data_IF_724428379129
#
_entry.id   IF_724428379129
#
_cell.length_a   1.000
_cell.length_b   1.000
_cell.length_c   1.000
_cell.angle_alpha   90.00
_cell.angle_beta   90.00
_cell.angle_gamma   90.00
#
_symmetry.space_group_name_H-M   'P 1'
#
loop_
_entity.id
_entity.type
_entity.pdbx_description
1 polymer ?
#
# COMPACT_ATOMS: atom_id res chain seq x y z
N UNK A 1 7.32 -17.63 -13.37
CA UNK A 1 7.00 -19.18 -13.44
C UNK A 1 6.80 -19.26 -12.24
N UNK A 2 7.56 -19.13 -11.04
CA UNK A 2 7.51 -19.97 -9.71
C UNK A 2 5.98 -19.03 -8.79
N UNK A 3 5.29 -17.99 -9.70
CA UNK A 3 4.23 -17.67 -9.64
C UNK A 3 2.67 -17.47 -10.51
N UNK A 4 3.51 -18.82 -10.55
CA UNK A 4 2.09 -19.47 -11.53
C UNK A 4 2.37 -19.01 -13.24
N UNK A 5 2.88 -18.37 -13.70
CA UNK A 5 3.09 -18.08 -14.86
C UNK A 5 3.30 -18.77 -15.82
N UNK A 6 3.26 -19.22 -16.81
CA UNK A 6 4.22 -19.74 -18.10
C UNK A 6 5.30 -19.27 -18.33
N UNK A 7 5.98 -20.17 -18.62
CA UNK A 7 7.65 -19.57 -19.31
C UNK A 7 7.71 -18.42 -19.60
N UNK A 8 6.34 -18.21 -20.93
CA UNK A 8 6.82 -16.97 -22.30
C UNK A 8 5.82 -15.90 -21.60
N UNK A 9 5.18 -16.31 -20.61
CA UNK A 9 4.33 -14.84 -19.65
C UNK A 9 5.54 -14.70 -18.77
N UNK A 10 5.90 -15.28 -18.19
CA UNK A 10 7.03 -14.68 -17.05
C UNK A 10 7.79 -14.00 -17.88
N UNK A 11 8.51 -14.22 -19.41
CA UNK A 11 9.56 -13.52 -20.05
C UNK A 11 8.99 -12.51 -20.27
N UNK A 12 7.73 -12.45 -21.31
CA UNK A 12 6.95 -11.40 -21.76
C UNK A 12 6.79 -9.78 -20.35
N UNK A 13 6.20 -10.53 -19.04
CA UNK A 13 6.22 -9.70 -18.24
C UNK A 13 7.57 -8.98 -17.93
N UNK A 14 8.46 -9.72 -17.71
CA UNK A 14 9.96 -9.22 -17.37
C UNK A 14 10.37 -8.18 -18.36
N UNK A 15 10.12 -8.55 -19.60
CA UNK A 15 10.58 -7.46 -20.72
C UNK A 15 9.54 -6.53 -20.51
N UNK A 16 9.01 -5.59 -19.74
CA UNK A 16 7.83 -5.18 -19.57
C UNK A 16 7.96 -4.03 -18.54
N UNK A 17 8.98 -4.89 -17.54
CA UNK A 17 9.10 -3.87 -16.44
C UNK A 17 10.56 -4.04 -15.96
N UNK A 18 10.86 -2.47 -15.39
CA UNK A 18 12.34 -2.13 -15.20
C UNK A 18 12.34 -1.58 -13.88
N UNK A 19 14.12 -2.13 -13.21
CA UNK A 19 14.29 -1.84 -11.86
C UNK A 19 14.75 -0.71 -11.72
N UNK A 20 14.13 0.20 -10.86
CA UNK A 20 15.51 1.71 -10.68
C UNK A 20 15.86 1.06 -9.14
N UNK A 21 16.89 1.45 -8.66
CA UNK A 21 17.70 1.84 -7.90
C UNK A 21 16.87 3.17 -7.29
N UNK A 22 16.63 3.23 -5.49
CA UNK A 22 16.21 4.55 -4.87
C UNK A 22 17.05 4.13 -3.76
N UNK A 23 17.44 5.39 -2.89
CA UNK A 23 17.52 5.62 -1.48
C UNK A 23 16.43 5.64 -0.67
N UNK A 24 15.11 6.37 -0.66
CA UNK A 24 13.87 6.41 -0.38
C UNK A 24 12.65 5.22 -0.29
N UNK A 25 11.25 4.95 -0.21
CA UNK A 25 10.75 4.34 -0.68
C UNK A 25 10.36 3.63 -1.53
N UNK A 26 9.96 2.75 -1.64
CA UNK A 26 9.82 1.77 -3.17
C UNK A 26 8.52 2.36 -3.62
N UNK A 27 8.06 2.30 -4.96
CA UNK A 27 6.88 2.64 -5.51
C UNK A 27 7.33 1.90 -7.10
N UNK A 28 5.75 2.01 -7.27
CA UNK A 28 5.80 1.25 -8.82
C UNK A 28 4.88 2.52 -9.67
N UNK A 29 5.69 2.35 -10.98
CA UNK A 29 4.91 3.38 -11.84
C UNK A 29 4.50 2.24 -12.95
N UNK A 30 3.38 2.42 -13.83
CA UNK A 30 2.91 2.09 -14.80
C UNK A 30 3.41 2.43 -16.08
N UNK A 31 3.31 1.55 -17.54
CA UNK A 31 4.01 2.58 -18.52
C UNK A 31 2.83 3.42 -18.83
N UNK A 32 3.02 4.64 -18.86
CA UNK A 32 2.26 5.32 -20.30
C UNK A 32 1.16 4.88 -21.44
N UNK A 33 1.78 4.04 -21.87
CA UNK A 33 1.40 4.00 -23.02
C UNK A 33 2.47 2.59 -23.67
N UNK A 34 0.98 1.63 -24.24
CA UNK A 34 1.98 0.33 -25.02
C UNK A 34 3.32 1.04 -25.64
N UNK A 35 4.39 -0.33 -25.80
CA UNK A 35 6.08 0.15 -25.73
C UNK A 35 6.85 0.91 -25.22
N UNK A 36 6.22 1.37 -23.98
CA UNK A 36 7.31 2.14 -22.33
C UNK A 36 7.02 0.70 -21.52
N UNK A 37 7.99 0.63 -20.72
CA UNK A 37 8.56 -0.24 -19.28
C UNK A 37 7.47 0.41 -18.61
N UNK A 38 6.61 -0.30 -17.64
CA UNK A 38 6.65 -0.02 -16.66
C UNK A 38 8.02 -0.19 -15.40
N UNK A 39 7.91 0.90 -14.39
CA UNK A 39 9.08 0.83 -13.51
C UNK A 39 9.02 0.42 -12.04
N UNK A 40 9.71 -0.39 -11.24
CA UNK A 40 9.96 -0.40 -9.99
C UNK A 40 10.63 0.08 -9.31
N UNK A 41 10.47 0.74 -8.20
CA UNK A 41 11.59 0.94 -7.81
C UNK A 41 11.91 0.66 -6.42
N UNK A 42 12.68 0.34 -5.99
CA UNK A 42 12.93 -0.01 -4.56
C UNK A 42 14.44 0.31 -3.81
N UNK A 43 14.39 0.40 -2.30
CA UNK A 43 15.67 0.40 -1.89
C UNK A 43 16.96 -0.02 -2.03
N UNK A 44 18.09 -0.12 -3.02
CA UNK A 44 19.47 -0.48 -2.59
C UNK A 44 20.19 0.42 -1.91
N UNK A 45 20.65 -0.07 -1.09
CA UNK A 45 21.81 0.64 -0.54
C UNK A 45 23.34 0.74 -1.21
N UNK A 46 23.99 0.73 -0.89
CA UNK A 46 25.64 0.63 -1.68
C UNK A 46 26.32 -0.33 -1.45
N UNK A 47 26.05 -1.25 -0.80
CA UNK A 47 26.19 -2.69 -0.32
C UNK A 47 25.31 -3.99 -0.81
N UNK A 48 24.39 -3.62 -1.39
CA UNK A 48 23.85 -4.54 -2.03
C UNK A 48 22.02 -4.24 -1.22
N UNK A 49 21.06 -5.26 -2.32
CA UNK A 49 19.62 -5.27 -1.49
C UNK A 49 19.67 -5.68 -0.55
N UNK A 50 18.92 -5.35 0.71
CA UNK A 50 18.88 -5.83 1.97
C UNK A 50 17.08 -6.97 1.89
N UNK A 51 16.81 -7.73 2.52
CA UNK A 51 15.83 -8.55 2.88
C UNK A 51 14.37 -7.24 2.95
N UNK A 52 14.28 -6.54 3.30
CA UNK A 52 13.59 -5.36 3.49
C UNK A 52 13.13 -4.55 1.93
N UNK A 53 14.75 -4.59 1.31
CA UNK A 53 14.46 -3.45 0.06
C UNK A 53 13.64 -4.77 -1.15
N UNK A 54 14.04 -6.05 -0.80
CA UNK A 54 13.70 -7.56 -1.57
C UNK A 54 12.07 -7.30 -1.16
N UNK A 55 11.38 -7.69 -0.39
CA UNK A 55 10.19 -7.88 0.54
C UNK A 55 9.71 -6.64 -0.12
N UNK A 56 9.61 -4.94 -0.08
CA UNK A 56 9.25 -3.70 -0.82
C UNK A 56 9.41 -4.07 -1.95
N UNK A 57 10.43 -4.64 -3.29
CA UNK A 57 10.58 -4.91 -4.26
C UNK A 57 9.57 -5.82 -4.85
N UNK A 58 9.44 -6.79 -3.66
CA UNK A 58 8.21 -7.71 -4.52
C UNK A 58 6.85 -7.30 -4.56
N UNK A 59 6.76 -6.64 -3.86
CA UNK A 59 5.69 -5.56 -3.42
C UNK A 59 5.35 -4.78 -4.78
N UNK A 60 5.77 -3.96 -5.27
CA UNK A 60 5.88 -3.27 -6.37
C UNK A 60 5.80 -3.59 -7.64
N UNK A 61 6.73 -4.52 -6.98
CA UNK A 61 6.57 -5.56 -8.40
C UNK A 61 4.91 -6.44 -9.07
N UNK A 62 4.00 -6.56 -7.93
CA UNK A 62 2.76 -7.23 -8.04
C UNK A 62 1.86 -5.94 -8.50
N UNK A 63 1.84 -4.66 -8.36
CA UNK A 63 1.85 -3.82 -8.75
C UNK A 63 1.45 -3.45 -10.29
N UNK A 64 3.47 -3.73 -11.05
CA UNK A 64 3.55 -3.44 -12.26
C UNK A 64 3.70 -4.59 -13.18
N UNK A 65 3.12 -5.49 -12.45
CA UNK A 65 2.31 -6.90 -13.14
C UNK A 65 1.37 -6.43 -13.55
N UNK A 66 -0.01 -6.22 -12.66
CA UNK A 66 -1.30 -5.76 -12.59
C UNK A 66 -1.09 -4.43 -13.85
N UNK A 67 -0.68 -3.51 -13.48
CA UNK A 67 -0.40 -2.46 -14.59
C UNK A 67 -0.12 -2.69 -15.84
N UNK A 68 0.60 -3.56 -15.84
CA UNK A 68 1.46 -4.35 -17.49
C UNK A 68 -0.01 -5.05 -18.28
N UNK A 69 -0.63 -5.78 -17.25
CA UNK A 69 -1.99 -6.81 -17.72
C UNK A 69 -2.90 -5.64 -18.03
N UNK A 70 -2.65 -5.13 -17.41
CA UNK A 70 -4.26 -3.59 -17.70
C UNK A 70 -3.77 -3.14 -18.89
N UNK A 71 -2.45 -2.37 -18.92
CA UNK A 71 -2.19 -1.71 -20.22
C UNK A 71 -2.53 -2.74 -21.50
N UNK A 72 -1.81 -3.96 -21.62
CA UNK A 72 -1.72 -4.86 -22.59
C UNK A 72 -2.50 -5.96 -23.14
N UNK A 73 -3.34 -5.88 -21.99
CA UNK A 73 -4.41 -7.30 -22.16
C UNK A 73 -5.93 -6.77 -21.99
N UNK A 74 -5.83 -5.45 -21.68
CA UNK A 74 -7.32 -5.32 -21.59
C UNK A 74 -7.46 -4.56 -23.29
N UNK A 75 -8.78 -4.96 -24.07
CA UNK A 75 -8.60 -4.56 -25.16
C UNK A 75 -9.37 -3.50 -25.61
N UNK A 76 -10.22 -2.74 -24.19
CA UNK A 76 -10.74 -1.07 -24.23
C UNK A 76 -9.71 -0.67 -23.46
N UNK A 77 -9.23 0.33 -23.64
CA UNK A 77 -7.93 1.35 -23.19
C UNK A 77 -9.00 2.07 -21.89
N UNK A 78 -10.08 2.80 -22.22
CA UNK A 78 -11.21 3.02 -21.17
C UNK A 78 -11.24 2.47 -19.63
N UNK A 79 -10.95 0.60 -20.09
CA UNK A 79 -10.60 0.41 -18.71
C UNK A 79 -9.57 -0.25 -18.04
N UNK A 80 -8.54 0.35 -18.70
CA UNK A 80 -6.99 0.24 -18.12
C UNK A 80 -7.24 1.29 -16.78
N UNK A 81 -6.64 0.59 -15.99
CA UNK A 81 -6.39 1.32 -14.60
C UNK A 81 -8.02 1.12 -13.80
N UNK A 82 -8.59 0.79 -14.18
CA UNK A 82 -10.24 0.17 -13.39
C UNK A 82 -10.00 -0.23 -12.36
N UNK A 83 -9.36 -1.36 -12.29
CA UNK A 83 -9.32 -2.02 -10.46
C UNK A 83 -8.99 -0.62 -9.84
N UNK A 84 -9.64 -0.45 -8.36
CA UNK A 84 -9.58 0.10 -7.56
C UNK A 84 -8.52 0.21 -6.39
N UNK A 85 -7.90 0.74 -5.64
CA UNK A 85 -6.83 0.69 -5.11
C UNK A 85 -6.96 -0.23 -4.34
N UNK A 86 -7.72 -0.58 -3.88
CA UNK A 86 -7.91 -1.92 -2.78
C UNK A 86 -7.18 -3.04 -3.37
N UNK A 87 -8.02 -3.25 -4.57
CA UNK A 87 -7.67 -4.60 -5.18
C UNK A 87 -6.23 -4.52 -5.72
N UNK A 88 -5.60 -3.35 -6.48
CA UNK A 88 -4.68 -3.16 -6.87
C UNK A 88 -3.07 -3.54 -5.71
N UNK A 89 -3.38 -2.91 -4.47
CA UNK A 89 -2.71 -3.66 -3.08
C UNK A 89 -3.15 -4.44 -2.80
N UNK A 90 -4.02 -4.99 -2.08
CA UNK A 90 -4.42 -6.59 -2.31
C UNK A 90 -3.54 -7.88 -3.39
N UNK A 91 -3.78 -7.58 -4.62
CA UNK A 91 -2.56 -8.53 -5.18
C UNK A 91 -1.35 -8.13 -4.75
N UNK A 92 -1.13 -7.01 -5.18
CA UNK A 92 0.32 -6.50 -4.58
C UNK A 92 0.97 -7.41 -3.10
N UNK A 93 -0.35 -7.21 -2.08
CA UNK A 93 0.39 -8.15 -1.24
C UNK A 93 0.53 -9.88 -1.38
N UNK A 94 -0.55 -10.30 -1.89
CA UNK A 94 -0.58 -11.82 -2.80
C UNK A 94 0.83 -11.93 -3.05
N UNK A 95 1.26 -10.85 -3.98
CA UNK A 95 3.33 -11.30 -4.15
C UNK A 95 3.84 -11.15 -3.02
N UNK A 96 3.82 -10.28 -2.32
CA UNK A 96 4.42 -9.98 -1.23
C UNK A 96 4.77 -11.28 0.01
N UNK A 97 3.19 -11.45 0.05
CA UNK A 97 3.30 -12.98 0.74
C UNK A 97 4.16 -14.61 0.21
N UNK A 98 4.75 -13.85 -0.97
CA UNK A 98 5.32 -15.21 -1.27
C UNK A 98 6.72 -14.70 -1.60
N UNK A 99 7.49 -13.89 -1.19
CA UNK A 99 8.56 -13.63 -1.41
C UNK A 99 9.53 -14.74 -0.88
N UNK A 100 9.70 -14.91 0.52
CA UNK A 100 10.71 -16.54 0.79
C UNK A 100 10.48 -17.57 0.11
N UNK A 101 9.41 -17.70 -0.51
CA UNK A 101 8.78 -18.85 -2.08
C UNK A 101 10.01 -18.81 -2.99
N UNK A 102 9.82 -17.29 -3.38
CA UNK A 102 10.58 -16.80 -4.69
C UNK A 102 12.02 -16.94 -4.57
N UNK A 103 12.52 -17.07 -3.54
CA UNK A 103 13.75 -16.92 -3.14
C UNK A 103 14.43 -18.45 -3.33
N UNK A 104 13.14 -19.47 -2.70
CA UNK A 104 13.45 -20.84 -2.80
C UNK A 104 13.93 -20.94 -1.09
N UNK A 105 13.15 -20.40 -0.16
CA UNK A 105 13.47 -20.30 1.25
C UNK A 105 12.30 -21.25 1.56
N UNK A 106 12.22 -22.22 2.23
CA UNK A 106 10.63 -22.80 2.91
C UNK A 106 11.03 -22.28 4.11
N UNK A 107 10.16 -21.92 4.56
CA UNK A 107 9.94 -21.65 5.98
C UNK A 107 9.10 -22.93 6.99
N UNK A 108 9.50 -23.33 8.05
CA UNK A 108 9.25 -24.52 8.33
C UNK A 108 8.77 -24.22 9.78
N UNK A 109 8.46 -22.92 10.04
CA UNK A 109 7.80 -22.71 10.99
C UNK A 109 6.56 -22.94 11.18
N UNK A 110 6.04 -23.79 12.28
CA UNK A 110 4.53 -24.28 12.07
C UNK A 110 3.40 -23.17 12.41
N UNK A 111 3.92 -22.40 13.32
CA UNK A 111 3.71 -20.95 14.17
C UNK A 111 3.39 -19.55 12.66
N UNK A 112 4.15 -19.96 11.91
CA UNK A 112 3.95 -18.56 10.69
C UNK A 112 2.81 -18.15 9.79
N UNK A 113 2.04 -19.08 10.30
CA UNK A 113 0.61 -19.03 9.29
C UNK A 113 -0.44 -17.94 10.27
N UNK A 114 -0.07 -18.51 11.58
CA UNK A 114 -1.03 -17.60 12.67
C UNK A 114 -0.54 -16.45 12.75
N UNK A 115 0.90 -16.05 13.02
CA UNK A 115 1.74 -14.81 13.39
C UNK A 115 1.46 -14.23 11.76
N UNK A 116 1.54 -14.33 11.01
CA UNK A 116 1.25 -13.57 9.61
C UNK A 116 -0.52 -12.80 9.46
N UNK A 117 -1.40 -14.12 10.09
CA UNK A 117 -2.53 -13.48 10.60
C UNK A 117 -2.85 -12.57 11.41
N UNK A 118 -2.20 -13.04 12.88
CA UNK A 118 -1.87 -11.66 14.06
C UNK A 118 -1.81 -10.68 13.37
N UNK A 119 -0.39 -10.87 12.37
CA UNK A 119 0.47 -9.45 12.09
C UNK A 119 -0.97 -8.84 10.83
N UNK A 120 -1.22 -9.12 10.40
CA UNK A 120 -2.62 -8.80 9.32
C UNK A 120 -3.48 -8.21 9.98
N UNK A 121 -4.28 -8.60 10.92
CA UNK A 121 -5.14 -8.11 12.31
C UNK A 121 -4.66 -7.07 12.58
N UNK A 122 -3.47 -7.07 12.87
CA UNK A 122 -3.10 -5.91 13.89
C UNK A 122 -2.71 -4.51 12.84
N UNK A 123 -2.21 -4.81 11.82
CA UNK A 123 -2.00 -3.92 10.84
C UNK A 123 -3.05 -3.61 10.52
N UNK A 124 -4.33 -4.20 9.94
CA UNK A 124 -5.55 -3.75 9.92
C UNK A 124 -6.33 -2.20 10.79
N UNK A 125 -5.82 -3.03 12.01
CA UNK A 125 -6.48 -2.38 13.31
C UNK A 125 -5.66 -0.84 13.09
N UNK A 126 -4.16 -0.83 13.36
CA UNK A 126 -3.71 0.24 12.95
C UNK A 126 -3.90 1.46 11.54
N UNK A 127 -4.02 0.87 10.95
CA UNK A 127 -4.59 1.68 9.71
C UNK A 127 -6.34 2.27 9.49
N UNK A 128 -7.15 1.25 10.12
CA UNK A 128 -8.32 1.69 10.42
C UNK A 128 -8.30 3.53 10.99
N UNK A 129 -7.95 3.68 12.09
CA UNK A 129 -7.50 4.63 12.76
C UNK A 129 -7.44 6.15 12.16
N UNK A 130 -6.39 5.79 11.43
CA UNK A 130 -5.66 6.93 10.40
C UNK A 130 -6.85 7.24 9.30
N UNK A 131 -7.38 5.54 8.46
CA UNK A 131 -8.35 5.98 7.62
C UNK A 131 -9.62 6.37 8.23
N UNK A 132 -9.92 6.30 9.24
CA UNK A 132 -11.21 6.53 9.86
C UNK A 132 -11.17 8.53 9.91
N UNK A 133 -10.11 9.10 10.54
CA UNK A 133 -9.68 10.16 10.61
C UNK A 133 -9.08 11.08 9.10
N UNK A 134 -9.22 10.71 8.25
CA UNK A 134 -8.63 11.21 6.93
C UNK A 134 -10.24 11.37 6.49
N UNK A 135 -10.96 10.14 6.17
CA UNK A 135 -12.46 10.52 6.43
C UNK A 135 -13.13 11.45 6.75
N UNK A 136 -13.00 11.60 8.66
CA UNK A 136 -13.36 12.58 9.00
C UNK A 136 -12.97 14.05 9.26
N UNK A 137 -11.43 14.10 8.58
CA UNK A 137 -11.43 15.40 8.22
C UNK A 137 -11.80 15.79 7.01
N UNK A 138 -12.12 15.45 5.94
CA UNK A 138 -12.52 15.65 4.86
C UNK A 138 -13.98 15.44 4.73
N UNK A 139 -14.76 15.09 5.59
CA UNK A 139 -16.18 15.15 5.80
C UNK A 139 -16.26 16.69 6.65
N UNK A 140 -15.49 16.84 7.72
CA UNK A 140 -15.13 18.22 7.98
C UNK A 140 -15.24 19.81 7.20
N UNK A 141 -13.89 19.71 6.15
CA UNK A 141 -14.22 20.07 5.28
C UNK A 141 -14.84 20.65 4.28
N UNK A 142 -15.91 19.69 4.22
CA UNK A 142 -17.18 19.56 3.03
C UNK A 142 -18.01 20.21 4.06
N UNK A 143 -17.84 20.43 5.25
CA UNK A 143 -18.95 20.68 5.86
C UNK A 143 -18.42 22.47 6.50
N UNK A 144 -17.57 23.11 6.33
CA UNK A 144 -16.55 24.02 6.50
C UNK A 144 -15.87 24.65 5.32
N UNK A 145 -16.76 24.77 4.43
CA UNK A 145 -16.13 25.35 3.17
C UNK A 145 -14.96 26.72 2.81
N UNK A 146 -15.16 27.59 4.22
CA UNK A 146 -14.97 28.58 4.59
C UNK A 146 -13.55 28.51 5.58
N UNK A 147 -13.34 27.62 6.07
CA UNK A 147 -12.24 27.27 7.24
C UNK A 147 -10.89 27.63 6.94
N UNK A 148 -10.88 28.19 7.63
CA UNK A 148 -8.72 28.45 7.59
C UNK A 148 -8.27 27.59 8.13
N UNK A 149 -7.03 27.49 8.27
CA UNK A 149 -5.85 26.48 8.33
C UNK A 149 -5.79 26.09 9.29
N UNK A 150 -5.85 27.27 10.17
CA UNK A 150 -6.10 27.75 11.81
C UNK A 150 -7.45 26.99 12.26
N UNK A 151 -8.26 26.53 11.75
CA UNK A 151 -9.29 25.96 12.19
C UNK A 151 -9.23 24.14 11.67
N UNK A 152 -9.19 24.09 10.72
CA UNK A 152 -8.63 22.62 10.36
C UNK A 152 -7.37 22.16 11.20
N UNK A 153 -6.46 22.85 11.63
CA UNK A 153 -5.83 22.22 12.51
C UNK A 153 -5.95 21.87 13.72
N UNK A 154 -7.17 22.95 14.38
CA UNK A 154 -7.95 22.36 15.91
C UNK A 154 -8.98 21.04 15.50
N UNK A 155 -9.76 21.19 14.12
CA UNK A 155 -10.26 19.84 13.87
C UNK A 155 -9.48 18.67 13.96
N UNK A 156 -8.72 18.88 12.99
CA UNK A 156 -7.72 17.46 13.21
C UNK A 156 -7.19 16.90 14.55
N UNK A 157 -6.60 17.93 15.07
CA UNK A 157 -6.31 17.63 16.48
C UNK A 157 -7.68 17.08 17.52
N UNK A 158 -8.77 17.41 17.34
CA UNK A 158 -9.79 17.61 18.25
C UNK A 158 -10.43 15.83 17.64
N UNK A 159 -10.59 15.73 16.08
CA UNK A 159 -10.91 14.56 15.83
C UNK A 159 -10.24 12.90 15.84
N UNK A 160 -8.83 13.91 16.02
CA UNK A 160 -7.96 12.53 16.07
C UNK A 160 -8.09 11.68 17.48
N UNK A 161 -7.90 12.84 18.64
CA UNK A 161 -8.47 12.67 20.15
C UNK A 161 -9.92 11.51 20.18
N UNK A 162 -10.80 12.18 19.40
CA UNK A 162 -11.96 10.89 19.54
C UNK A 162 -12.04 9.63 18.93
N UNK A 163 -11.18 10.10 18.07
CA UNK A 163 -11.05 8.59 17.84
C UNK A 163 -10.02 7.71 18.39
N UNK A 164 -9.14 7.76 18.97
CA UNK A 164 -8.13 7.42 19.62
C UNK A 164 -9.08 7.00 21.26
N UNK A 165 -9.64 7.96 21.61
CA UNK A 165 -10.44 7.63 22.70
C UNK A 165 -11.44 6.25 22.92
N UNK A 166 -12.02 6.68 21.30
CA UNK A 166 -13.30 5.65 21.18
C UNK A 166 -12.71 4.32 21.07
N UNK A 167 -11.18 4.26 20.08
CA UNK A 167 -10.99 2.78 19.39
C UNK A 167 -9.37 2.16 20.03
N UNK A 168 -8.62 3.23 20.38
CA UNK A 168 -7.74 2.80 20.91
C UNK A 168 -7.17 2.82 22.61
N UNK A 169 -7.50 3.97 22.88
CA UNK A 169 -7.20 4.11 24.47
C UNK A 169 -7.80 3.19 24.96
N UNK A 170 -9.32 2.52 25.12
CA UNK A 170 -9.45 0.94 25.63
C UNK A 170 -8.66 -0.18 25.48
N UNK A 171 -7.81 -0.10 24.91
CA UNK A 171 -6.40 -1.46 24.42
C UNK A 171 -5.19 -0.62 25.40
N UNK A 172 -4.45 0.31 24.74
CA UNK A 172 -3.45 0.74 25.36
C UNK A 172 -3.58 1.61 26.52
N UNK A 173 -4.91 2.51 27.39
CA UNK A 173 -4.71 2.44 28.58
C UNK A 173 -4.46 4.37 28.55
N UNK A 174 -4.16 5.11 27.50
CA UNK A 174 -3.78 6.20 27.60
C UNK A 174 -4.50 6.62 26.36
N UNK A 175 -5.32 8.24 27.02
CA UNK A 175 -6.67 8.79 26.53
C UNK A 175 -5.78 10.06 25.78
N UNK A 176 -6.44 10.97 25.13
CA UNK A 176 -6.28 11.95 24.19
C UNK A 176 -4.98 12.36 23.41
N UNK A 177 -4.63 11.03 22.80
CA UNK A 177 -3.44 10.97 21.57
C UNK A 177 -3.75 11.45 20.58
N UNK A 178 -3.00 11.81 19.51
CA UNK A 178 -3.25 12.52 18.47
C UNK A 178 -2.32 11.79 17.38
N UNK A 179 -1.31 10.59 17.79
CA UNK A 179 -0.44 10.25 16.61
C UNK A 179 -1.17 10.06 15.55
N UNK A 180 -2.87 9.68 15.29
CA UNK A 180 -3.54 9.41 13.84
C UNK A 180 -3.01 10.24 12.87
N UNK A 181 -3.07 11.48 13.37
CA UNK A 181 -2.72 12.21 12.73
C UNK A 181 -1.30 12.58 12.08
N UNK A 182 -0.25 12.01 12.43
CA UNK A 182 0.98 11.99 12.01
C UNK A 182 1.10 11.26 11.06
N UNK A 183 0.43 10.19 11.14
CA UNK A 183 0.24 9.64 9.69
C UNK A 183 -0.78 9.60 8.70
N UNK A 184 -2.03 10.75 9.16
CA UNK A 184 -2.98 10.85 7.98
C UNK A 184 -2.01 11.40 6.87
N UNK A 185 -3.24 10.88 5.94
CA UNK A 185 -2.88 11.37 4.47
C UNK A 185 -4.14 12.11 3.89
N UNK A 186 -4.50 12.66 4.26
CA UNK A 186 -5.45 13.53 4.09
C UNK A 186 -5.72 14.77 2.95
N UNK A 187 -4.16 14.91 3.01
CA UNK A 187 -3.66 15.94 2.07
C UNK A 187 -4.24 15.24 0.27
N UNK A 188 -4.18 13.94 0.59
CA UNK A 188 -4.40 13.03 -0.96
C UNK A 188 -5.65 12.88 -1.42
N UNK A 189 -6.03 11.98 -0.97
CA UNK A 189 -8.05 11.87 -1.01
C UNK A 189 -8.28 10.97 0.06
N UNK A 190 -9.49 10.81 0.38
CA UNK A 190 -9.93 10.64 1.59
C UNK A 190 -10.44 9.12 2.07
N UNK A 191 -9.62 8.23 0.80
CA UNK A 191 -10.14 6.88 1.11
C UNK A 191 -8.88 6.43 0.71
N UNK A 192 -7.42 7.04 0.35
CA UNK A 192 -6.35 6.02 0.34
C UNK A 192 -6.08 5.16 0.95
N UNK A 193 -6.16 5.63 2.77
CA UNK A 193 -5.61 4.53 3.38
C UNK A 193 -6.45 3.25 3.83
N UNK A 194 -7.96 3.67 3.82
CA UNK A 194 -9.02 2.43 3.71
C UNK A 194 -9.18 1.75 2.62
N UNK A 195 -8.13 2.21 1.65
CA UNK A 195 -7.75 0.97 0.50
C UNK A 195 -7.09 0.13 0.58
N UNK A 196 -6.09 0.41 1.24
CA UNK A 196 -4.65 -0.79 2.80
C UNK A 196 -5.75 -1.79 4.00
N UNK A 197 -6.30 -1.49 4.23
CA UNK A 197 -7.46 -1.88 5.46
C UNK A 197 -8.39 -2.79 4.50
N UNK A 198 -8.89 -2.61 2.96
CA UNK A 198 -9.23 -3.67 2.76
C UNK A 198 -8.74 -4.83 2.00
#
# INVERSE_FOLDING_TARGET
QKLGFSPDRAQYLADKIAVDPARGSGHAWGASMKGQRSRLRTRIPSQGMDYKGYNIAIHEFGHNVEQTISLYDVDYYMLNGVPNTAFTEALAFVFQKRDLELLGIKDENPEKEKMDILDKIWSMYEICGVSMLDISVWKWMYAHPNATAGELQEAVIRLSKEIWNKYYAPVFGVKDETVLAIYSHMIGYPLYLSAYAF
#
